data_IF_644727643034
#
_entry.id   IF_644727643034
#
_cell.length_a   1.000
_cell.length_b   1.000
_cell.length_c   1.000
_cell.angle_alpha   90.00
_cell.angle_beta   90.00
_cell.angle_gamma   90.00
#
_symmetry.space_group_name_H-M   'P 1'
#
loop_
_entity.id
_entity.type
_entity.pdbx_description
1 polymer ?
#
# COMPACT_ATOMS: atom_id res chain seq x y z
N UNK A 1 -4.23 -27.35 -4.57
CA UNK A 1 -2.95 -26.79 -5.46
C UNK A 1 -2.00 -26.10 -4.25
N UNK A 2 -0.55 -26.54 -4.81
CA UNK A 2 0.17 -25.84 -3.65
C UNK A 2 0.95 -24.22 -4.44
N UNK A 3 0.79 -23.66 -3.98
CA UNK A 3 1.43 -21.98 -4.55
C UNK A 3 2.93 -22.32 -3.66
N UNK A 4 3.54 -22.87 -4.62
CA UNK A 4 5.21 -22.78 -4.30
C UNK A 4 5.77 -21.26 -4.38
N UNK A 5 5.30 -20.55 -3.73
CA UNK A 5 6.49 -19.01 -3.13
C UNK A 5 7.87 -19.52 -3.03
N UNK A 6 8.32 -18.86 -4.15
CA UNK A 6 10.42 -18.69 -3.84
C UNK A 6 10.37 -18.15 -2.70
N UNK A 7 10.97 -18.76 -1.37
CA UNK A 7 11.33 -18.41 -0.43
C UNK A 7 12.76 -18.20 -0.30
N UNK A 8 13.02 -16.94 -0.01
CA UNK A 8 14.64 -16.47 0.14
C UNK A 8 15.08 -17.41 1.78
N UNK A 9 16.17 -17.53 1.49
CA UNK A 9 16.74 -19.10 2.54
C UNK A 9 16.43 -18.67 4.29
N UNK A 10 16.71 -16.61 3.83
CA UNK A 10 16.35 -16.52 5.17
C UNK A 10 15.23 -16.34 5.68
N UNK A 11 13.96 -16.46 5.11
CA UNK A 11 12.32 -16.32 4.79
C UNK A 11 11.61 -17.90 5.12
N UNK A 12 12.61 -19.27 4.97
CA UNK A 12 12.42 -20.22 5.51
C UNK A 12 11.58 -20.21 6.32
N UNK A 13 11.81 -20.19 7.40
CA UNK A 13 11.00 -20.06 8.88
C UNK A 13 10.13 -19.18 8.76
N UNK A 14 9.16 -18.05 7.89
CA UNK A 14 8.22 -17.46 8.24
C UNK A 14 7.38 -18.22 7.54
N UNK A 15 7.80 -18.96 6.39
CA UNK A 15 6.76 -19.86 5.36
C UNK A 15 6.76 -20.97 6.50
N UNK A 16 7.25 -21.75 7.02
CA UNK A 16 7.08 -22.90 8.27
C UNK A 16 6.08 -22.61 9.44
N UNK A 17 6.31 -21.47 9.97
CA UNK A 17 5.84 -20.88 10.89
C UNK A 17 3.95 -20.47 10.38
N UNK A 18 4.06 -20.02 9.26
CA UNK A 18 2.83 -19.56 9.11
C UNK A 18 2.13 -20.86 8.35
N UNK A 19 2.35 -22.09 8.01
CA UNK A 19 2.41 -22.89 7.94
C UNK A 19 1.45 -24.11 8.45
N UNK A 20 2.42 -23.79 9.89
CA UNK A 20 2.26 -24.27 11.33
C UNK A 20 0.83 -23.76 11.77
N UNK A 21 0.58 -22.64 11.74
CA UNK A 21 -0.41 -21.44 12.23
C UNK A 21 -1.68 -22.24 11.45
N UNK A 22 -1.89 -22.10 10.00
CA UNK A 22 -2.86 -22.54 9.64
C UNK A 22 -3.08 -23.64 10.01
N UNK A 23 -2.54 -24.98 10.05
CA UNK A 23 -2.65 -26.39 10.56
C UNK A 23 -3.36 -26.30 11.73
N UNK A 24 -2.94 -25.22 13.02
CA UNK A 24 -3.39 -25.14 13.82
C UNK A 24 -5.08 -24.69 13.85
N UNK A 25 -4.85 -23.54 13.09
CA UNK A 25 -6.31 -23.04 13.23
C UNK A 25 -7.51 -23.80 12.44
N UNK A 26 -6.88 -24.22 11.32
CA UNK A 26 -7.53 -26.15 11.11
C UNK A 26 -8.30 -26.75 11.78
N UNK A 27 -6.77 -27.47 12.86
CA UNK A 27 -7.62 -27.92 13.84
C UNK A 27 -8.35 -28.07 15.08
N UNK A 28 -8.60 -26.82 15.27
CA UNK A 28 -9.06 -26.04 16.44
C UNK A 28 -10.94 -26.67 16.36
N UNK A 29 -11.18 -27.37 15.36
CA UNK A 29 -12.43 -27.80 15.35
C UNK A 29 -13.64 -27.31 16.26
N UNK A 30 -13.47 -26.34 16.98
CA UNK A 30 -14.32 -24.85 17.31
C UNK A 30 -14.43 -23.62 17.06
N UNK A 31 -15.07 -23.05 17.27
CA UNK A 31 -14.50 -21.65 17.56
C UNK A 31 -14.20 -20.94 18.92
N UNK A 32 -14.58 -21.60 19.69
CA UNK A 32 -14.04 -21.33 20.87
C UNK A 32 -12.74 -21.40 21.07
N UNK A 33 -11.96 -22.43 20.38
CA UNK A 33 -10.30 -23.10 20.45
C UNK A 33 -10.22 -21.84 19.50
N UNK A 34 -10.84 -21.40 18.08
CA UNK A 34 -10.00 -20.60 17.40
C UNK A 34 -10.07 -19.34 17.54
N UNK A 35 -11.06 -18.68 18.43
CA UNK A 35 -10.66 -17.32 19.16
C UNK A 35 -9.40 -17.22 20.49
N UNK A 36 -9.27 -18.25 21.05
CA UNK A 36 -8.44 -18.29 22.15
C UNK A 36 -7.19 -18.24 21.16
N UNK A 37 -6.94 -19.06 20.16
CA UNK A 37 -5.32 -19.00 19.23
C UNK A 37 -5.61 -17.37 18.64
N UNK A 38 -6.48 -16.98 18.13
CA UNK A 38 -6.40 -16.04 17.71
C UNK A 38 -6.41 -14.90 18.59
N UNK A 39 -6.66 -14.79 19.96
CA UNK A 39 -6.29 -13.74 21.01
C UNK A 39 -4.80 -13.60 21.26
N UNK A 40 -4.20 -15.12 21.50
CA UNK A 40 -3.12 -15.21 21.81
C UNK A 40 -1.97 -14.62 20.60
N UNK A 41 -2.03 -14.70 19.63
CA UNK A 41 -1.65 -14.07 18.78
C UNK A 41 -1.67 -12.40 18.26
N UNK A 42 -3.12 -11.81 18.26
CA UNK A 42 -3.45 -10.49 17.60
C UNK A 42 -3.93 -9.91 18.64
N UNK A 43 -3.68 -8.55 18.71
CA UNK A 43 -3.69 -7.49 19.45
C UNK A 43 -5.16 -7.17 19.26
N UNK A 44 -5.87 -6.44 20.39
CA UNK A 44 -7.14 -6.08 19.67
C UNK A 44 -7.41 -4.85 18.58
N UNK A 45 -5.95 -4.43 18.44
CA UNK A 45 -6.09 -3.46 17.11
C UNK A 45 -5.70 -3.95 15.83
N UNK A 46 -5.19 -4.97 16.01
CA UNK A 46 -4.96 -6.17 14.88
C UNK A 46 -6.37 -6.87 14.16
N UNK A 47 -7.14 -7.19 15.42
CA UNK A 47 -8.14 -7.96 15.20
C UNK A 47 -9.42 -7.03 14.30
N UNK A 48 -9.30 -5.94 15.17
CA UNK A 48 -10.43 -4.47 14.60
C UNK A 48 -9.82 -3.83 13.35
N UNK A 49 -8.98 -4.42 12.55
CA UNK A 49 -8.38 -4.12 11.37
C UNK A 49 -8.62 -5.03 10.24
N UNK A 50 -8.53 -6.27 10.97
CA UNK A 50 -9.07 -7.34 10.07
C UNK A 50 -10.62 -7.80 9.92
N UNK A 51 -11.08 -6.77 11.06
CA UNK A 51 -12.81 -7.32 10.87
C UNK A 51 -13.14 -5.95 10.11
N UNK A 52 -12.31 -4.69 9.91
CA UNK A 52 -13.05 -4.24 9.16
C UNK A 52 -12.36 -3.90 7.29
N UNK A 53 -10.96 -5.01 7.43
CA UNK A 53 -10.92 -5.47 6.18
C UNK A 53 -12.15 -6.69 5.32
N UNK A 54 -12.81 -7.41 6.17
CA UNK A 54 -13.71 -8.28 5.93
C UNK A 54 -15.03 -7.46 5.71
N UNK A 55 -15.22 -6.79 6.58
CA UNK A 55 -16.68 -5.69 6.07
C UNK A 55 -16.85 -4.84 5.03
N UNK A 56 -15.45 -4.14 4.43
CA UNK A 56 -15.11 -3.83 2.96
C UNK A 56 -15.46 -4.58 2.03
N UNK A 57 -14.98 -5.74 2.16
CA UNK A 57 -14.70 -6.68 1.05
C UNK A 57 -16.69 -7.38 1.05
N UNK A 58 -16.94 -7.41 2.12
CA UNK A 58 -18.63 -7.95 1.92
C UNK A 58 -19.53 -6.51 1.17
N UNK A 59 -18.91 -5.38 1.64
CA UNK A 59 -20.00 -3.94 1.20
C UNK A 59 -19.78 -3.96 -0.34
N UNK A 60 -18.33 -4.31 -0.50
CA UNK A 60 -17.96 -4.26 -2.17
C UNK A 60 -18.61 -5.09 -2.94
N UNK A 61 -19.04 -6.63 -2.07
CA UNK A 61 -19.40 -7.54 -3.02
C UNK A 61 -21.08 -7.49 -3.00
N UNK A 62 -22.06 -6.68 -1.86
CA UNK A 62 -23.07 -5.85 -2.10
C UNK A 62 -22.95 -4.49 -3.20
N UNK A 63 -22.30 -4.71 -3.89
CA UNK A 63 -22.32 -3.45 -5.13
C UNK A 63 -21.91 -1.73 -4.33
N UNK A 64 -21.49 -1.77 -3.35
CA UNK A 64 -21.92 -0.38 -2.59
C UNK A 64 -20.60 0.17 -3.00
N UNK A 65 -20.37 1.80 -3.16
CA UNK A 65 -19.93 2.67 -3.70
C UNK A 65 -18.96 2.91 -2.80
N UNK A 66 -17.57 3.17 -3.05
CA UNK A 66 -16.18 3.31 -2.17
C UNK A 66 -16.34 4.41 -1.69
N UNK A 67 -17.59 5.64 -1.44
CA UNK A 67 -17.81 6.66 -1.15
C UNK A 67 -18.82 6.33 0.34
N UNK A 68 -19.64 5.27 -0.08
CA UNK A 68 -20.57 4.85 1.41
C UNK A 68 -19.74 3.71 1.97
N UNK A 69 -18.70 2.95 1.61
CA UNK A 69 -17.90 2.63 2.20
C UNK A 69 -16.99 3.26 2.96
N UNK A 70 -16.22 4.26 2.59
CA UNK A 70 -15.49 5.11 3.44
C UNK A 70 -16.78 5.67 4.74
N UNK A 71 -17.66 6.37 4.34
CA UNK A 71 -18.60 6.50 5.23
C UNK A 71 -18.93 5.98 6.51
N UNK A 72 -19.34 4.62 6.10
CA UNK A 72 -20.04 4.23 7.14
C UNK A 72 -18.84 2.86 7.94
N UNK A 73 -17.46 2.90 7.33
CA UNK A 73 -16.24 2.56 8.27
C UNK A 73 -15.37 2.96 8.62
N UNK A 74 -15.43 4.57 8.18
CA UNK A 74 -14.36 5.52 8.76
C UNK A 74 -13.40 5.08 8.08
N UNK A 75 -12.95 4.95 7.17
CA UNK A 75 -11.90 5.10 5.72
C UNK A 75 -11.96 5.54 4.47
N UNK A 76 -10.75 5.46 4.64
CA UNK A 76 -9.77 6.70 3.28
C UNK A 76 -10.74 5.70 2.04
N UNK A 77 -10.59 6.63 0.94
CA UNK A 77 -11.14 5.71 -0.66
C UNK A 77 -9.82 4.97 -0.92
N UNK A 78 -8.80 5.37 -0.82
CA UNK A 78 -7.45 4.68 -0.56
C UNK A 78 -7.11 3.25 0.06
N UNK A 79 -7.76 3.28 1.11
CA UNK A 79 -7.73 1.60 1.97
C UNK A 79 -9.23 0.79 1.19
N UNK A 80 -10.15 1.41 0.66
CA UNK A 80 -11.25 0.66 0.32
C UNK A 80 -10.67 0.33 -1.21
N UNK A 81 -9.85 1.13 -2.02
CA UNK A 81 -9.02 0.65 -3.61
C UNK A 81 -7.98 -0.60 -2.82
N UNK A 82 -7.20 -0.15 -2.21
CA UNK A 82 -6.44 -0.94 -1.62
C UNK A 82 -6.65 -2.81 -1.37
N UNK A 83 -7.93 -2.57 -0.53
CA UNK A 83 -8.72 -3.96 -0.15
C UNK A 83 -9.20 -4.16 -1.58
N UNK A 84 -9.90 -3.66 -2.22
CA UNK A 84 -10.10 -4.20 -3.57
C UNK A 84 -9.64 -4.70 -4.42
N UNK A 85 -8.73 -4.32 -4.62
CA UNK A 85 -7.21 -4.26 -5.56
C UNK A 85 -6.85 -5.73 -4.54
N UNK A 86 -6.99 -6.10 -4.01
CA UNK A 86 -6.50 -7.63 -2.94
C UNK A 86 -7.33 -8.91 -3.58
N UNK A 87 -8.80 -8.31 -3.40
CA UNK A 87 -9.71 -9.44 -3.89
C UNK A 87 -9.33 -10.06 -5.09
N UNK A 88 -9.05 -8.53 -6.09
CA UNK A 88 -9.09 -9.10 -7.63
C UNK A 88 -8.00 -9.79 -7.56
N UNK A 89 -6.99 -10.36 -6.88
CA UNK A 89 -6.33 -11.68 -7.35
C UNK A 89 -4.86 -11.31 -8.07
N UNK A 90 -4.93 -9.78 -8.40
CA UNK A 90 -3.77 -9.02 -9.29
C UNK A 90 -2.59 -9.02 -8.51
N UNK A 91 -2.83 -9.01 -6.94
CA UNK A 91 -1.58 -8.74 -6.28
C UNK A 91 -2.47 -9.03 -4.89
N UNK A 92 -1.50 -9.56 -3.74
CA UNK A 92 -1.79 -9.28 -2.24
C UNK A 92 -1.72 -8.09 -1.90
N UNK A 93 -2.89 -8.24 -0.73
CA UNK A 93 -3.13 -6.82 0.19
C UNK A 93 -2.05 -6.25 0.53
N UNK A 94 -1.51 -5.41 0.07
CA UNK A 94 -0.77 -4.14 0.55
C UNK A 94 -1.02 -3.15 1.36
N UNK A 95 -0.69 -2.91 2.33
CA UNK A 95 -0.32 -1.87 3.29
C UNK A 95 0.40 -0.41 2.85
N UNK A 96 -0.18 1.12 2.82
CA UNK A 96 0.16 2.22 2.51
C UNK A 96 2.11 2.22 2.89
N UNK A 97 2.32 1.84 3.74
CA UNK A 97 4.03 2.06 4.42
C UNK A 97 4.56 1.18 3.64
N UNK A 98 4.23 -0.12 2.70
CA UNK A 98 4.68 -1.44 2.21
C UNK A 98 4.48 -0.47 0.39
N UNK A 99 3.51 0.30 0.03
CA UNK A 99 3.67 0.69 -1.31
C UNK A 99 4.01 1.80 -1.31
N UNK A 100 4.60 2.73 0.00
CA UNK A 100 5.01 3.95 -0.19
C UNK A 100 6.88 3.48 -0.17
N UNK A 101 7.30 2.57 0.77
CA UNK A 101 8.35 1.56 0.77
C UNK A 101 9.10 1.24 -1.01
N UNK A 102 7.77 0.96 -1.64
CA UNK A 102 8.62 0.47 -2.83
C UNK A 102 8.33 1.16 -3.77
N UNK A 103 7.70 2.55 -4.15
CA UNK A 103 7.48 4.01 -4.57
C UNK A 103 9.16 4.87 -4.57
N UNK A 104 9.83 4.67 -3.07
CA UNK A 104 11.02 5.06 -2.60
C UNK A 104 12.01 3.93 -3.26
N UNK A 105 11.37 3.11 -3.26
CA UNK A 105 13.05 2.08 -3.89
C UNK A 105 12.68 2.15 -5.36
N UNK A 106 12.02 2.60 -5.84
CA UNK A 106 11.82 2.58 -7.35
C UNK A 106 12.15 3.82 -7.84
N UNK A 107 11.94 4.95 -7.27
CA UNK A 107 13.10 6.24 -7.21
C UNK A 107 14.36 6.59 -6.98
N UNK A 108 14.72 5.28 -5.91
CA UNK A 108 16.32 5.41 -5.86
C UNK A 108 17.07 4.29 -7.35
N UNK A 109 16.05 3.63 -7.59
CA UNK A 109 16.69 3.01 -8.55
C UNK A 109 16.85 3.48 -10.02
N UNK A 110 15.97 4.42 -9.70
CA UNK A 110 15.64 5.60 -11.14
C UNK A 110 16.81 6.77 -11.19
N UNK A 111 17.33 6.95 -9.67
CA UNK A 111 18.55 7.64 -9.91
C UNK A 111 19.68 7.32 -9.87
N UNK A 112 19.95 6.01 -9.92
CA UNK A 112 21.63 5.17 -10.93
C UNK A 112 21.65 5.55 -12.08
N UNK A 113 20.45 6.49 -12.98
CA UNK A 113 21.42 6.42 -14.36
C UNK A 113 21.05 8.31 -14.18
N UNK A 114 22.52 8.64 -15.02
CA UNK A 114 23.09 10.00 -14.46
C UNK A 114 22.13 10.32 -15.46
N UNK A 115 21.13 11.34 -14.99
CA UNK A 115 20.06 12.05 -15.50
C UNK A 115 21.28 13.22 -16.62
N UNK A 116 21.18 12.36 -17.82
CA UNK A 116 21.97 13.67 -18.73
C UNK A 116 20.92 14.89 -18.61
N UNK A 117 21.58 16.16 -18.25
CA UNK A 117 20.87 17.34 -18.29
C UNK A 117 20.07 17.31 -19.14
N UNK A 118 18.63 17.52 -19.08
CA UNK A 118 18.03 17.85 -20.34
C UNK A 118 18.34 19.03 -20.46
N UNK A 119 18.78 19.32 -22.41
CA UNK A 119 18.76 20.84 -22.37
C UNK A 119 18.22 21.69 -21.80
N UNK A 120 16.67 21.83 -21.36
CA UNK A 120 15.95 22.47 -20.70
C UNK A 120 16.38 23.13 -19.29
N UNK A 121 16.84 22.23 -18.52
CA UNK A 121 17.08 22.37 -17.20
C UNK A 121 18.61 22.68 -17.01
N UNK A 122 19.49 23.04 -18.18
CA UNK A 122 20.55 23.36 -18.16
C UNK A 122 20.26 25.05 -18.33
N UNK A 123 19.41 25.32 -19.60
CA UNK A 123 18.89 26.52 -20.01
C UNK A 123 17.96 27.50 -18.64
N UNK A 124 17.23 26.77 -17.13
CA UNK A 124 16.99 27.28 -15.91
C UNK A 124 17.67 27.35 -15.28
N UNK A 125 18.71 26.62 -15.03
CA UNK A 125 19.83 26.55 -14.09
C UNK A 125 21.09 28.14 -14.64
N UNK A 126 21.29 28.52 -15.11
CA UNK A 126 21.56 29.57 -16.02
C UNK A 126 20.68 30.75 -16.40
N UNK A 127 19.54 30.62 -15.96
CA UNK A 127 18.49 31.84 -16.06
C UNK A 127 19.11 33.18 -14.93
N UNK A 128 19.49 34.35 -15.57
CA UNK A 128 20.15 35.27 -14.38
C UNK A 128 18.59 35.54 -13.29
N UNK A 129 19.29 35.67 -12.08
CA UNK A 129 18.57 35.77 -10.65
C UNK A 129 17.89 37.17 -11.41
N UNK A 130 17.09 37.42 -11.78
CA UNK A 130 16.27 38.92 -12.13
C UNK A 130 15.32 39.11 -10.42
N UNK A 131 15.76 39.58 -9.72
CA UNK A 131 15.23 40.32 -8.49
C UNK A 131 14.31 41.76 -8.43
N UNK A 132 13.13 41.46 -8.08
CA UNK A 132 12.28 42.31 -7.99
C UNK A 132 10.67 41.71 -7.44
N UNK A 133 10.01 42.42 -5.92
CA UNK A 133 9.30 41.92 -5.67
C UNK A 133 7.61 41.92 -6.56
N UNK A 134 7.52 41.24 -7.23
CA UNK A 134 6.40 41.18 -7.68
C UNK A 134 6.68 39.76 -9.00
N UNK A 135 5.64 38.73 -9.07
CA UNK A 135 6.06 37.89 -10.03
C UNK A 135 5.18 38.16 -11.20
N UNK A 136 5.94 38.07 -12.40
CA UNK A 136 6.13 38.52 -13.45
C UNK A 136 5.07 39.92 -14.35
N UNK A 137 5.74 41.07 -13.92
CA UNK A 137 5.32 42.06 -14.68
C UNK A 137 6.41 42.78 -16.02
N UNK A 138 7.48 42.49 -16.51
CA UNK A 138 8.31 42.84 -17.79
C UNK A 138 8.63 42.05 -18.65
N UNK A 139 7.15 40.88 -18.85
CA UNK A 139 7.20 40.50 -20.28
C UNK A 139 6.21 41.23 -21.20
N UNK A 140 6.09 42.24 -20.12
CA UNK A 140 5.18 43.36 -20.96
C UNK A 140 5.83 44.38 -21.79
N UNK A 141 7.02 44.10 -22.30
CA UNK A 141 7.58 45.10 -23.58
C UNK A 141 8.75 44.41 -24.66
N UNK A 142 8.09 42.88 -24.56
CA UNK A 142 8.57 42.43 -25.83
C UNK A 142 7.74 42.47 -26.91
N UNK A 143 7.64 43.60 -27.86
CA UNK A 143 7.32 43.62 -29.11
C UNK A 143 8.46 44.25 -29.59
#
# INVERSE_FOLDING_TARGET
>A
MSVTVKLNPRKKWEGLAWQRFLETAEKAGSERKLNLLLDSVLSASEKRLIVRRLAVMALIGQGRTYREIGRRLWLSPSTVSAIKRGMRGRSPYRSRRESDREARKKKRGAEGKPVSAHPMIEYWLNMPTISGKGRWKFLDHLR
#
